data_IF_883658196606
#
_entry.id   IF_883658196606
#
_cell.length_a   1.000
_cell.length_b   1.000
_cell.length_c   1.000
_cell.angle_alpha   90.00
_cell.angle_beta   90.00
_cell.angle_gamma   90.00
#
_symmetry.space_group_name_H-M   'P 1'
#
loop_
_entity.id
_entity.type
_entity.pdbx_description
1 polymer ?
#
# COMPACT_ATOMS: atom_id res chain seq x y z
N UNK A 1 -25.50 -10.11 -5.44
CA UNK A 1 -24.40 -9.21 -5.86
C UNK A 1 -24.74 -7.85 -5.45
N UNK A 2 -24.18 -7.39 -3.84
CA UNK A 2 -24.46 -6.11 -4.00
C UNK A 2 -23.23 -5.32 -4.24
N UNK A 3 -23.82 -3.91 -4.94
CA UNK A 3 -22.28 -3.36 -5.34
C UNK A 3 -22.78 -1.42 -4.98
N UNK A 4 -21.99 -1.37 -4.06
CA UNK A 4 -21.99 0.31 -3.37
C UNK A 4 -22.11 1.58 -4.00
N UNK A 5 -22.53 1.96 -4.16
CA UNK A 5 -22.53 3.55 -5.02
C UNK A 5 -22.50 4.88 -3.84
N UNK A 6 -21.86 5.65 -4.18
CA UNK A 6 -21.83 7.32 -3.69
C UNK A 6 -22.23 8.07 -4.40
N UNK A 7 -23.24 9.17 -4.49
CA UNK A 7 -23.85 9.67 -5.56
C UNK A 7 -23.59 11.09 -4.75
N UNK A 8 -23.02 11.57 -5.20
CA UNK A 8 -22.79 13.31 -5.13
C UNK A 8 -23.91 14.21 -5.67
N UNK A 9 -24.34 14.84 -5.01
CA UNK A 9 -25.38 16.06 -5.77
C UNK A 9 -25.17 17.21 -5.43
N UNK A 10 -24.92 18.41 -6.89
CA UNK A 10 -24.70 19.34 -6.46
C UNK A 10 -25.62 20.35 -5.73
N UNK A 11 -25.88 21.52 -5.28
CA UNK A 11 -26.71 22.62 -4.55
C UNK A 11 -28.17 23.02 -5.13
N UNK A 12 -28.11 22.45 -7.06
CA UNK A 12 -28.89 23.07 -7.73
C UNK A 12 -30.04 21.89 -8.22
N UNK A 13 -29.58 20.97 -7.37
CA UNK A 13 -30.81 19.47 -7.85
C UNK A 13 -30.70 18.92 -8.86
N UNK A 14 -30.00 19.03 -9.84
CA UNK A 14 -30.44 18.50 -11.00
C UNK A 14 -29.50 17.22 -10.44
N UNK A 15 -30.28 15.59 -11.27
CA UNK A 15 -29.85 14.44 -11.15
C UNK A 15 -29.23 14.56 -12.25
N UNK A 16 -27.15 14.65 -12.24
CA UNK A 16 -26.91 14.00 -13.26
C UNK A 16 -26.69 12.85 -13.42
N UNK A 17 -27.30 12.20 -14.31
CA UNK A 17 -27.17 10.74 -14.64
C UNK A 17 -25.39 10.36 -14.73
N UNK A 18 -24.93 9.42 -14.30
CA UNK A 18 -23.22 9.17 -14.66
C UNK A 18 -22.99 7.65 -14.95
N UNK A 19 -22.91 7.50 -15.92
CA UNK A 19 -22.53 6.36 -16.67
C UNK A 19 -20.93 6.33 -16.93
N UNK A 20 -19.99 6.18 -15.59
CA UNK A 20 -18.91 5.96 -15.61
C UNK A 20 -18.82 4.91 -14.62
N UNK A 21 -17.97 3.83 -14.98
CA UNK A 21 -17.37 2.99 -13.94
C UNK A 21 -15.83 2.98 -14.04
N UNK A 22 -15.32 3.48 -12.82
CA UNK A 22 -14.01 3.70 -12.09
C UNK A 22 -14.13 2.70 -11.00
N UNK A 23 -13.73 0.86 -11.29
CA UNK A 23 -13.37 0.12 -10.20
C UNK A 23 -11.99 0.27 -9.24
N UNK A 24 -12.22 0.43 -8.16
CA UNK A 24 -11.43 0.13 -7.48
C UNK A 24 -11.81 -1.10 -7.21
N UNK A 25 -10.99 -2.49 -7.38
CA UNK A 25 -10.83 -3.51 -7.02
C UNK A 25 -9.36 -4.11 -7.05
N UNK A 26 -8.65 -4.55 -5.85
CA UNK A 26 -7.03 -5.41 -6.28
C UNK A 26 -6.82 -5.71 -7.70
N UNK A 27 -8.17 -6.68 -8.08
CA UNK A 27 -7.42 -7.62 -8.67
C UNK A 27 -8.03 -7.88 -10.22
N UNK A 28 -8.85 -7.06 -10.76
CA UNK A 28 -9.20 -6.95 -12.07
C UNK A 28 -9.43 -5.95 -12.75
N UNK A 29 -9.14 -5.20 -14.23
CA UNK A 29 -9.33 -4.52 -15.06
C UNK A 29 -10.28 -4.47 -16.21
N UNK A 30 -11.52 -3.90 -16.37
CA UNK A 30 -11.93 -3.78 -17.45
C UNK A 30 -12.16 -2.13 -17.92
N UNK A 31 -12.21 -1.97 -19.36
CA UNK A 31 -12.43 -0.94 -20.32
C UNK A 31 -13.67 -1.29 -21.21
N UNK A 32 -14.30 -0.14 -20.91
CA UNK A 32 -15.37 0.17 -22.23
C UNK A 32 -15.66 2.03 -21.91
N UNK A 33 -15.73 2.83 -23.29
CA UNK A 33 -15.72 4.29 -23.01
C UNK A 33 -17.13 4.28 -24.07
N UNK A 34 -17.77 5.33 -24.12
CA UNK A 34 -18.68 5.78 -25.24
C UNK A 34 -18.92 7.51 -24.90
N UNK A 35 -18.62 8.19 -26.17
CA UNK A 35 -19.14 9.57 -25.65
C UNK A 35 -20.37 9.95 -26.33
N UNK A 36 -20.99 11.31 -25.23
CA UNK A 36 -22.20 11.49 -25.32
C UNK A 36 -22.37 12.43 -26.52
N UNK A 37 -23.72 12.76 -26.90
CA UNK A 37 -23.88 13.39 -28.27
C UNK A 37 -23.43 14.95 -28.51
N UNK A 38 -22.83 15.59 -27.54
CA UNK A 38 -22.59 16.71 -27.71
C UNK A 38 -21.07 17.24 -27.66
N UNK A 39 -20.47 16.26 -28.26
CA UNK A 39 -18.94 16.25 -28.21
C UNK A 39 -18.01 16.88 -27.25
N UNK A 40 -18.42 17.52 -26.34
CA UNK A 40 -17.39 18.43 -24.94
C UNK A 40 -17.37 17.54 -24.27
N UNK A 41 -15.95 17.32 -23.44
CA UNK A 41 -15.60 16.99 -22.44
C UNK A 41 -16.47 17.71 -21.00
N UNK A 42 -17.55 17.24 -20.18
CA UNK A 42 -17.99 17.45 -19.11
C UNK A 42 -17.50 16.80 -17.82
N UNK A 43 -16.82 17.28 -16.93
CA UNK A 43 -16.94 16.37 -16.17
C UNK A 43 -17.10 16.48 -15.12
N UNK A 44 -18.34 15.56 -14.68
CA UNK A 44 -18.35 14.90 -13.18
C UNK A 44 -18.11 14.15 -13.09
N UNK A 45 -17.07 14.20 -11.29
CA UNK A 45 -16.51 13.22 -11.23
C UNK A 45 -17.62 11.92 -10.12
N UNK A 46 -17.88 11.05 -10.02
CA UNK A 46 -18.12 9.76 -9.72
C UNK A 46 -17.48 9.19 -8.71
N UNK A 47 -17.92 8.92 -7.52
CA UNK A 47 -17.02 7.95 -6.56
C UNK A 47 -17.47 6.51 -6.32
N UNK A 48 -16.79 5.53 -6.91
CA UNK A 48 -17.73 4.01 -6.54
C UNK A 48 -16.62 3.30 -5.82
N UNK A 49 -17.31 2.75 -4.54
CA UNK A 49 -16.92 2.28 -3.53
C UNK A 49 -17.38 0.89 -3.87
N UNK A 50 -16.75 -0.32 -4.75
CA UNK A 50 -16.86 -1.37 -4.59
C UNK A 50 -16.90 -2.37 -3.02
N UNK A 51 -17.28 -2.73 -2.45
CA UNK A 51 -16.82 -3.32 -1.14
C UNK A 51 -18.10 -5.10 -1.55
N UNK A 52 -17.06 -5.85 -2.21
CA UNK A 52 -17.44 -7.04 -2.32
C UNK A 52 -17.62 -8.17 -1.43
N UNK A 53 -18.76 -8.26 -0.28
CA UNK A 53 -18.73 -9.73 0.82
C UNK A 53 -19.56 -9.13 1.52
N UNK A 54 -20.46 -10.09 1.67
CA UNK A 54 -21.62 -10.37 2.80
C UNK A 54 -22.95 -9.28 3.12
N UNK A 55 -24.18 -9.19 3.34
CA UNK A 55 -24.86 -8.54 3.20
C UNK A 55 -25.48 -7.69 4.33
N UNK A 56 -24.49 -8.26 5.65
CA UNK A 56 -24.65 -8.29 6.99
C UNK A 56 -23.68 -7.16 7.95
N UNK A 57 -22.81 -6.75 7.22
CA UNK A 57 -21.75 -5.63 7.38
C UNK A 57 -22.63 -4.76 8.03
N UNK A 58 -22.41 -4.28 9.25
CA UNK A 58 -23.16 -3.04 9.70
C UNK A 58 -22.44 -1.57 9.29
N UNK A 59 -23.40 -0.52 9.51
CA UNK A 59 -22.55 0.33 8.48
C UNK A 59 -21.45 1.00 9.29
N UNK A 60 -21.40 0.68 10.68
CA UNK A 60 -20.35 1.49 11.44
C UNK A 60 -19.03 0.86 10.50
N UNK A 61 -19.25 -0.49 10.32
CA UNK A 61 -17.92 -1.32 9.76
C UNK A 61 -17.32 -0.33 8.44
N UNK A 62 -18.35 -0.24 7.75
CA UNK A 62 -18.15 0.28 6.18
C UNK A 62 -17.58 1.63 6.05
N UNK A 63 -17.43 2.67 7.15
CA UNK A 63 -16.88 3.62 7.18
C UNK A 63 -15.26 3.83 8.13
N UNK A 64 -15.17 2.75 8.94
CA UNK A 64 -13.78 2.25 9.05
C UNK A 64 -12.82 1.37 8.38
N UNK A 65 -13.41 1.27 7.46
CA UNK A 65 -12.45 0.50 6.41
C UNK A 65 -11.71 1.49 5.31
N UNK A 66 -11.91 2.68 4.96
CA UNK A 66 -11.35 3.58 4.48
C UNK A 66 -11.55 5.08 4.77
N UNK A 67 -10.44 5.28 5.78
CA UNK A 67 -10.55 6.57 6.52
C UNK A 67 -9.86 7.80 5.65
N UNK A 68 -9.42 7.32 5.06
CA UNK A 68 -9.02 8.16 3.26
C UNK A 68 -9.80 8.58 2.44
N UNK A 69 -11.36 7.96 2.25
CA UNK A 69 -12.12 8.41 1.93
C UNK A 69 -13.04 9.20 2.57
N UNK A 70 -13.08 9.01 4.00
CA UNK A 70 -13.75 10.34 4.70
C UNK A 70 -13.27 11.76 4.70
N UNK A 71 -11.92 11.16 5.30
CA UNK A 71 -10.83 12.69 5.00
C UNK A 71 -11.54 13.81 4.04
N UNK A 72 -11.52 12.71 2.53
CA UNK A 72 -11.85 13.93 1.41
C UNK A 72 -12.92 14.42 1.62
N UNK A 73 -13.91 13.26 1.89
CA UNK A 73 -15.64 13.56 1.66
C UNK A 73 -15.71 14.63 2.84
N UNK A 74 -14.85 14.86 4.19
CA UNK A 74 -15.18 16.17 4.60
C UNK A 74 -14.44 17.36 4.31
N UNK A 75 -12.99 17.29 3.36
CA UNK A 75 -12.85 18.63 2.75
C UNK A 75 -13.85 18.88 1.24
N UNK A 76 -14.61 18.00 1.16
CA UNK A 76 -15.74 18.29 -0.15
C UNK A 76 -16.56 19.40 1.08
N UNK A 77 -17.17 18.94 1.91
CA UNK A 77 -18.34 19.56 3.01
C UNK A 77 -17.89 20.66 3.30
N UNK A 78 -16.74 20.94 4.15
CA UNK A 78 -15.97 21.99 4.03
C UNK A 78 -16.10 23.14 3.17
N UNK A 79 -15.94 22.73 2.01
CA UNK A 79 -15.86 23.84 0.92
C UNK A 79 -17.89 23.86 0.43
N UNK A 80 -18.57 24.03 1.22
CA UNK A 80 -19.90 23.80 1.44
C UNK A 80 -21.20 22.31 0.60
N UNK A 81 -20.28 21.82 -0.26
CA UNK A 81 -20.45 20.60 -0.74
C UNK A 81 -21.65 19.98 0.19
N UNK A 82 -22.77 19.89 -0.52
CA UNK A 82 -23.64 18.78 0.24
C UNK A 82 -23.90 17.10 0.14
N UNK A 83 -23.18 16.22 0.65
CA UNK A 83 -22.88 15.27 0.63
C UNK A 83 -24.43 14.07 0.84
N UNK A 84 -25.02 13.26 0.00
CA UNK A 84 -26.05 12.09 0.19
C UNK A 84 -25.31 10.49 -0.08
N UNK A 85 -25.03 9.76 0.48
CA UNK A 85 -24.67 8.57 0.63
C UNK A 85 -25.87 7.81 0.34
N UNK A 86 -26.00 7.38 -0.78
CA UNK A 86 -27.82 6.42 -1.09
C UNK A 86 -27.07 5.24 -1.04
N UNK A 87 -27.54 4.12 -0.18
CA UNK A 87 -27.02 3.10 -0.01
C UNK A 87 -28.43 2.06 -1.10
N UNK A 88 -27.99 1.25 -1.97
CA UNK A 88 -28.83 0.54 -3.12
C UNK A 88 -28.28 -0.60 -3.28
N UNK A 89 -29.32 -1.48 -3.98
CA UNK A 89 -28.85 -2.76 -4.51
C UNK A 89 -28.27 -2.19 -6.24
N UNK A 90 -27.41 -3.18 -6.24
CA UNK A 90 -26.97 -2.50 -8.04
C UNK A 90 -27.74 -2.21 -9.20
N UNK A 91 -29.52 -3.08 -8.99
CA UNK A 91 -29.75 -2.82 -10.12
C UNK A 91 -31.45 -2.22 -9.74
N UNK A 92 -32.02 -1.18 -10.05
CA UNK A 92 -33.32 -0.26 -10.14
C UNK A 92 -34.21 -1.24 -10.45
N UNK A 93 -33.77 -2.42 -10.79
CA UNK A 93 -35.61 -3.44 -11.52
C UNK A 93 -36.35 -4.07 -9.89
N UNK A 94 -35.10 -4.07 -9.36
CA UNK A 94 -35.75 -5.42 -7.80
C UNK A 94 -36.67 -5.26 -6.91
N UNK A 95 -36.73 -3.54 -7.02
CA UNK A 95 -37.83 -3.18 -5.53
C UNK A 95 -37.92 -1.32 -5.81
N UNK A 96 -39.34 -1.49 -6.45
CA UNK A 96 -39.56 0.21 -6.38
C UNK A 96 -39.49 1.02 -4.98
N UNK A 97 -40.02 0.09 -3.98
CA UNK A 97 -39.98 0.86 -2.82
C UNK A 97 -38.93 1.33 -1.71
N UNK A 98 -37.67 0.80 -2.13
CA UNK A 98 -36.42 0.54 -1.70
C UNK A 98 -35.78 1.94 -2.29
N UNK A 99 -36.29 2.60 -2.84
CA UNK A 99 -35.83 3.99 -3.10
C UNK A 99 -35.70 5.27 -1.89
N UNK A 100 -36.09 5.24 -1.05
CA UNK A 100 -35.99 5.73 0.70
C UNK A 100 -34.55 5.79 0.75
N UNK A 101 -33.73 6.60 0.08
CA UNK A 101 -32.68 7.20 0.75
C UNK A 101 -32.34 7.82 1.74
N UNK A 102 -31.96 7.34 2.67
CA UNK A 102 -31.91 7.66 4.05
C UNK A 102 -31.25 8.93 4.05
N UNK A 103 -31.69 10.57 4.35
CA UNK A 103 -31.18 11.44 4.25
C UNK A 103 -30.82 11.96 5.96
N UNK A 104 -30.06 10.99 6.19
CA UNK A 104 -29.13 11.27 8.11
C UNK A 104 -29.12 12.74 7.98
N UNK A 105 -29.55 13.85 8.57
CA UNK A 105 -29.09 14.98 9.51
C UNK A 105 -27.74 15.13 9.23
N UNK A 106 -26.71 15.91 8.87
CA UNK A 106 -25.66 15.75 8.42
C UNK A 106 -24.66 15.92 9.88
N UNK A 107 -25.58 16.56 10.92
CA UNK A 107 -25.16 16.41 12.49
C UNK A 107 -24.56 14.60 12.99
N UNK A 108 -25.57 13.96 12.74
CA UNK A 108 -25.53 12.07 12.88
C UNK A 108 -24.82 11.70 12.60
N UNK A 109 -24.83 12.03 11.13
CA UNK A 109 -23.09 11.31 10.29
C UNK A 109 -21.62 11.85 10.60
N UNK A 110 -22.18 13.33 10.84
CA UNK A 110 -20.71 13.57 12.03
C UNK A 110 -20.50 12.77 13.14
N UNK A 111 -21.40 12.76 13.81
CA UNK A 111 -21.55 12.21 14.89
C UNK A 111 -20.99 11.06 15.46
N UNK A 112 -21.10 10.22 14.19
CA UNK A 112 -20.63 8.88 13.98
C UNK A 112 -19.37 9.02 13.54
N UNK A 113 -18.58 9.60 12.68
CA UNK A 113 -17.28 9.96 12.14
C UNK A 113 -16.64 10.73 12.57
N UNK A 114 -17.42 10.95 14.11
CA UNK A 114 -16.48 12.00 15.32
C UNK A 114 -16.13 10.65 16.26
N UNK A 115 -15.08 9.75 14.88
CA UNK A 115 -14.40 8.88 16.21
C UNK A 115 -13.23 9.48 16.34
N UNK A 116 -12.61 10.15 17.65
CA UNK A 116 -12.26 10.30 18.40
C UNK A 116 -10.97 9.31 17.92
N UNK A 117 -10.00 9.46 17.44
CA UNK A 117 -8.71 8.63 16.79
C UNK A 117 -8.79 7.02 18.02
N UNK A 118 -9.38 6.16 17.95
CA UNK A 118 -9.48 5.29 19.35
C UNK A 118 -8.12 4.96 19.98
N UNK A 119 -8.28 4.86 20.97
CA UNK A 119 -7.02 4.65 21.63
C UNK A 119 -6.66 3.02 21.45
N UNK A 120 -6.05 2.77 20.30
CA UNK A 120 -5.71 1.67 19.61
C UNK A 120 -4.82 1.01 20.66
N UNK A 121 -4.71 -0.75 21.54
CA UNK A 121 -4.03 -1.10 22.41
C UNK A 121 -2.70 -1.64 21.69
N UNK A 122 -1.86 -1.36 22.12
CA UNK A 122 -0.62 -1.84 21.72
C UNK A 122 -0.01 -2.76 21.09
N UNK A 123 0.44 -3.37 19.67
CA UNK A 123 0.61 -4.27 18.91
C UNK A 123 1.82 -4.87 19.41
N UNK A 124 1.78 -5.91 19.59
CA UNK A 124 3.05 -7.09 19.94
C UNK A 124 4.01 -6.56 18.69
N UNK A 125 5.53 -6.08 19.28
CA UNK A 125 6.53 -5.96 18.14
C UNK A 125 7.08 -7.31 17.41
N UNK A 126 7.12 -7.51 16.03
CA UNK A 126 8.18 -8.77 15.34
C UNK A 126 8.97 -9.45 16.34
N UNK A 127 9.02 -10.82 16.44
CA UNK A 127 9.84 -11.58 16.73
C UNK A 127 11.12 -11.55 16.42
N UNK A 128 11.97 -10.63 16.86
CA UNK A 128 13.83 -10.92 16.61
C UNK A 128 14.36 -11.84 16.47
N UNK A 129 13.92 -13.02 17.15
CA UNK A 129 14.50 -14.20 17.24
C UNK A 129 14.15 -15.39 15.36
N UNK A 130 13.04 -15.01 15.29
CA UNK A 130 12.12 -15.15 14.62
C UNK A 130 13.02 -14.74 12.86
N UNK A 131 13.15 -13.58 12.83
CA UNK A 131 13.63 -12.58 11.74
C UNK A 131 15.29 -12.79 11.79
N UNK A 132 16.29 -13.04 12.66
CA UNK A 132 17.11 -13.13 12.83
C UNK A 132 17.77 -14.45 12.24
N UNK A 133 16.99 -15.82 12.66
CA UNK A 133 16.89 -17.41 12.17
C UNK A 133 16.50 -16.95 10.45
N UNK A 134 15.33 -16.53 10.05
CA UNK A 134 15.09 -16.69 8.79
C UNK A 134 16.68 -15.86 7.56
N UNK A 135 16.61 -14.50 8.28
CA UNK A 135 17.27 -14.05 7.50
C UNK A 135 19.29 -14.79 7.44
N UNK A 136 19.54 -15.50 8.74
CA UNK A 136 20.84 -16.43 8.95
C UNK A 136 21.17 -16.81 7.99
N UNK A 137 19.84 -18.03 7.58
CA UNK A 137 20.00 -18.66 6.70
C UNK A 137 20.19 -18.46 5.05
N UNK A 138 20.33 -17.43 4.88
CA UNK A 138 20.45 -17.05 3.63
C UNK A 138 21.91 -16.16 3.32
N UNK A 139 22.47 -15.96 5.28
CA UNK A 139 23.39 -14.99 5.40
C UNK A 139 23.94 -13.46 5.34
N UNK A 140 22.32 -13.38 5.76
CA UNK A 140 22.07 -11.86 6.04
C UNK A 140 22.24 -11.67 7.82
N UNK A 141 22.49 -11.10 8.36
CA UNK A 141 22.77 -10.96 9.76
C UNK A 141 21.71 -9.50 10.19
N UNK A 142 20.52 -9.80 11.50
CA UNK A 142 20.10 -8.92 11.68
C UNK A 142 20.65 -8.46 12.73
N UNK A 143 21.28 -6.60 13.01
CA UNK A 143 21.58 -5.87 13.74
C UNK A 143 20.39 -5.28 14.75
N UNK A 144 19.03 -5.45 14.08
CA UNK A 144 18.02 -4.98 14.41
C UNK A 144 16.64 -4.31 14.21
N UNK A 145 15.91 -4.33 14.86
CA UNK A 145 14.38 -3.81 13.85
C UNK A 145 14.73 -2.39 14.24
N UNK A 146 13.96 -1.29 13.19
CA UNK A 146 13.94 -0.06 13.52
C UNK A 146 12.57 0.70 12.90
N UNK A 147 12.05 1.44 13.50
CA UNK A 147 10.27 1.99 13.24
C UNK A 147 10.57 2.99 12.53
N UNK A 148 12.09 4.08 12.98
CA UNK A 148 12.55 5.05 12.17
C UNK A 148 13.85 5.16 11.86
N UNK A 149 13.94 5.39 10.27
CA UNK A 149 15.36 5.62 9.77
C UNK A 149 15.24 7.15 9.08
N UNK A 150 14.19 7.38 9.30
CA UNK A 150 14.23 8.52 8.07
C UNK A 150 14.08 8.10 6.40
N UNK A 151 13.35 7.03 6.47
CA UNK A 151 13.19 6.84 4.98
C UNK A 151 12.06 6.13 5.06
N UNK A 152 10.51 6.55 4.47
CA UNK A 152 9.64 5.65 5.17
C UNK A 152 9.36 4.21 4.11
N UNK A 153 9.42 2.66 4.83
CA UNK A 153 9.37 1.78 4.31
C UNK A 153 8.51 1.24 3.28
N UNK A 154 7.57 2.16 3.31
CA UNK A 154 6.46 2.31 2.32
C UNK A 154 6.52 2.60 1.19
N UNK A 155 7.93 3.47 0.95
CA UNK A 155 8.32 4.01 -0.52
C UNK A 155 9.11 3.11 -1.28
N UNK A 156 9.97 2.25 0.07
CA UNK A 156 10.78 1.42 -1.07
C UNK A 156 9.92 -0.07 -1.26
N UNK A 157 8.69 -0.23 -0.72
CA UNK A 157 7.64 -1.19 -1.41
C UNK A 157 6.38 -0.93 -2.46
N UNK A 158 7.33 0.45 -2.98
CA UNK A 158 6.62 0.89 -4.07
C UNK A 158 7.23 1.26 -4.96
N UNK A 159 8.29 0.29 -5.09
CA UNK A 159 9.62 0.99 -6.22
C UNK A 159 8.52 0.41 -7.73
N UNK A 160 7.96 -1.14 -7.34
CA UNK A 160 7.63 -1.45 -8.49
C UNK A 160 6.34 0.01 -9.44
N UNK A 161 6.06 0.28 -9.03
CA UNK A 161 5.16 1.61 -9.51
C UNK A 161 5.87 2.69 -10.15
N UNK A 162 7.22 2.88 -9.62
CA UNK A 162 8.10 3.70 -10.52
C UNK A 162 8.38 3.14 -12.14
N UNK A 163 7.96 4.01 -12.92
CA UNK A 163 8.63 3.76 -14.27
C UNK A 163 10.09 3.78 -14.87
N UNK A 164 10.63 3.36 -15.60
CA UNK A 164 12.19 3.88 -16.23
C UNK A 164 12.48 5.36 -16.54
N UNK A 165 11.11 6.34 -17.07
CA UNK A 165 10.91 7.16 -17.12
C UNK A 165 11.63 7.82 -15.92
N UNK A 166 11.16 7.45 -14.46
CA UNK A 166 11.54 8.37 -13.47
C UNK A 166 12.88 7.73 -13.11
N UNK A 167 13.61 7.03 -13.80
CA UNK A 167 15.18 6.56 -13.19
C UNK A 167 15.18 5.35 -12.97
N UNK A 168 14.11 4.74 -12.78
CA UNK A 168 14.39 2.67 -12.29
C UNK A 168 14.63 2.25 -13.33
N UNK A 169 15.79 1.44 -12.49
CA UNK A 169 16.61 0.47 -13.84
C UNK A 169 16.38 -0.83 -13.59
N UNK A 170 16.13 -1.87 -13.95
CA UNK A 170 15.17 -3.08 -14.00
C UNK A 170 16.49 -4.11 -14.75
N UNK A 171 16.33 -5.17 -14.33
CA UNK A 171 16.73 -6.56 -14.66
C UNK A 171 15.67 -7.64 -14.18
N UNK A 172 15.17 -8.44 -15.71
CA UNK A 172 14.12 -9.16 -15.73
C UNK A 172 15.07 -10.83 -16.18
N UNK A 173 14.63 -11.65 -15.44
CA UNK A 173 14.65 -13.18 -15.18
C UNK A 173 13.60 -13.87 -15.27
N UNK A 174 13.66 -14.96 -16.40
CA UNK A 174 12.98 -16.16 -16.13
C UNK A 174 12.58 -16.90 -15.04
N UNK A 175 11.33 -17.29 -14.26
CA UNK A 175 11.00 -17.62 -12.75
C UNK A 175 11.14 -19.21 -12.87
N UNK A 176 11.65 -20.04 -14.33
CA UNK A 176 11.75 -20.99 -14.72
C UNK A 176 13.03 -21.48 -15.17
N UNK A 177 14.05 -20.64 -15.31
CA UNK A 177 15.56 -20.57 -15.17
C UNK A 177 15.95 -21.41 -14.13
N UNK A 178 16.73 -22.19 -14.88
CA UNK A 178 17.24 -23.29 -13.68
C UNK A 178 18.33 -22.55 -13.10
N UNK A 179 19.23 -21.57 -13.19
CA UNK A 179 20.05 -20.86 -12.81
C UNK A 179 19.94 -19.32 -12.50
N UNK A 180 18.24 -19.35 -12.25
CA UNK A 180 17.54 -17.79 -11.73
C UNK A 180 18.26 -17.88 -10.63
N UNK A 181 18.21 -18.77 -9.41
CA UNK A 181 19.15 -18.20 -8.24
C UNK A 181 20.61 -17.59 -8.36
N UNK A 182 21.58 -18.27 -9.00
CA UNK A 182 22.80 -17.47 -9.15
C UNK A 182 23.01 -16.73 -9.90
N UNK A 183 22.20 -16.36 -11.18
CA UNK A 183 21.88 -15.28 -11.86
C UNK A 183 21.53 -14.36 -11.09
N UNK A 184 20.44 -14.29 -10.53
CA UNK A 184 20.10 -12.83 -9.61
C UNK A 184 21.03 -12.80 -8.78
N UNK A 185 21.90 -13.59 -7.56
CA UNK A 185 23.01 -13.32 -6.47
C UNK A 185 23.75 -12.23 -7.35
N UNK A 186 24.28 -12.84 -8.45
CA UNK A 186 25.69 -12.06 -8.80
C UNK A 186 25.06 -10.53 -9.45
N UNK A 187 23.28 -10.29 -10.03
CA UNK A 187 22.95 -9.37 -10.54
C UNK A 187 22.71 -8.32 -9.63
N UNK A 188 22.12 -8.75 -8.30
CA UNK A 188 21.99 -8.19 -7.38
C UNK A 188 22.79 -7.61 -6.63
N UNK A 189 24.39 -8.60 -6.16
CA UNK A 189 25.51 -8.09 -5.97
C UNK A 189 25.70 -6.67 -6.71
N UNK A 190 25.85 -7.33 -7.77
CA UNK A 190 26.55 -5.78 -8.99
C UNK A 190 25.93 -4.91 -8.70
N UNK A 191 24.78 -4.90 -8.85
CA UNK A 191 23.54 -3.49 -8.54
C UNK A 191 23.51 -2.84 -7.02
N UNK A 192 23.86 -3.53 -5.90
CA UNK A 192 24.28 -3.18 -4.71
C UNK A 192 25.14 -2.11 -4.38
N UNK A 193 26.48 -3.28 -5.29
CA UNK A 193 27.81 -2.04 -4.70
C UNK A 193 27.92 -0.94 -5.94
N UNK A 194 27.29 -1.12 -7.21
CA UNK A 194 27.41 0.09 -8.11
C UNK A 194 26.82 0.88 -7.57
N UNK A 195 25.19 1.12 -7.37
CA UNK A 195 24.22 2.21 -6.75
C UNK A 195 24.37 2.57 -5.06
N UNK A 196 25.69 2.03 -4.90
CA UNK A 196 26.10 2.09 -3.19
C UNK A 196 24.91 1.23 -2.02
N UNK A 197 24.57 0.34 -2.05
CA UNK A 197 23.26 0.14 -1.29
C UNK A 197 23.59 -0.30 0.46
N UNK A 198 25.15 -0.50 0.05
CA UNK A 198 25.64 -0.93 1.31
C UNK A 198 26.32 0.44 2.17
N UNK A 199 25.96 0.51 3.37
CA UNK A 199 26.96 1.23 3.95
C UNK A 199 27.84 0.36 4.88
N UNK A 200 28.84 1.08 5.59
CA UNK A 200 30.07 0.21 6.36
C UNK A 200 29.76 -0.93 6.87
N UNK A 201 30.77 -1.70 6.29
CA UNK A 201 30.44 -3.28 6.62
C UNK A 201 29.35 -3.98 5.78
N UNK A 202 28.72 -3.47 4.64
CA UNK A 202 28.21 -4.37 4.13
C UNK A 202 26.43 -3.97 4.28
N UNK A 203 26.20 -2.87 5.39
CA UNK A 203 24.81 -2.79 6.15
C UNK A 203 23.91 -2.11 4.94
N UNK A 204 22.97 -2.80 5.29
CA UNK A 204 21.97 -1.81 4.58
C UNK A 204 20.24 -2.56 5.44
N UNK A 205 19.27 -1.55 4.88
CA UNK A 205 17.86 -2.10 5.55
C UNK A 205 17.18 -2.44 4.52
N UNK A 206 15.88 -3.61 5.24
CA UNK A 206 14.70 -4.84 4.65
C UNK A 206 13.94 -3.72 5.04
N UNK A 207 12.63 -3.48 4.24
CA UNK A 207 11.10 -3.38 4.61
C UNK A 207 10.33 -5.10 4.59
N UNK A 208 10.02 -4.62 5.86
CA UNK A 208 9.61 -6.29 6.48
C UNK A 208 7.87 -5.63 6.66
N UNK A 209 6.92 -6.47 6.04
CA UNK A 209 5.66 -6.74 6.38
C UNK A 209 5.97 -7.57 7.71
N UNK A 210 5.35 -7.07 9.21
CA UNK A 210 5.22 -7.64 10.50
C UNK A 210 4.00 -9.04 10.03
N UNK A 211 3.46 -8.83 9.47
CA UNK A 211 2.22 -10.27 8.88
C UNK A 211 3.41 -11.56 8.67
N UNK A 212 4.64 -11.60 8.56
CA UNK A 212 5.77 -12.67 7.77
C UNK A 212 6.32 -13.73 9.19
N UNK A 213 6.49 -12.05 10.58
CA UNK A 213 5.96 -13.38 11.60
C UNK A 213 4.82 -14.48 11.87
N UNK A 214 4.68 -15.55 12.13
CA UNK A 214 3.57 -16.23 12.25
C UNK A 214 2.85 -15.84 13.89
N UNK A 215 4.09 -15.64 14.85
CA UNK A 215 3.46 -15.18 16.19
C UNK A 215 2.40 -13.89 15.93
N UNK A 216 3.13 -12.56 15.16
CA UNK A 216 2.34 -11.49 14.94
C UNK A 216 0.84 -11.65 14.43
N UNK A 217 0.97 -12.94 13.20
CA UNK A 217 -0.10 -13.09 12.27
C UNK A 217 -1.17 -13.70 13.40
N UNK A 218 -0.70 -14.61 13.70
CA UNK A 218 -1.76 -14.85 14.89
C UNK A 218 -2.26 -14.32 15.80
N UNK A 219 -1.74 -13.24 16.38
CA UNK A 219 -2.07 -12.29 17.20
C UNK A 219 -2.91 -11.31 16.87
N UNK A 220 -2.57 -10.96 15.53
CA UNK A 220 -3.27 -9.95 14.87
C UNK A 220 -4.71 -10.81 14.50
N UNK A 221 -5.24 -12.12 13.88
CA UNK A 221 -6.06 -12.79 13.43
C UNK A 221 -6.84 -12.95 15.11
N UNK A 222 -6.52 -12.99 15.95
CA UNK A 222 -6.98 -13.36 17.08
C UNK A 222 -7.33 -11.66 17.90
N UNK A 223 -6.98 -10.97 17.51
CA UNK A 223 -7.23 -9.32 18.12
C UNK A 223 -8.90 -9.06 17.57
N UNK A 224 -9.54 -8.44 18.50
CA UNK A 224 -10.56 -7.59 18.13
C UNK A 224 -10.20 -6.49 17.51
N UNK A 225 -9.04 -6.20 17.32
CA UNK A 225 -8.78 -4.60 17.14
C UNK A 225 -7.94 -4.84 15.43
N UNK A 226 -8.46 -5.70 15.12
CA UNK A 226 -8.29 -5.79 13.75
C UNK A 226 -8.20 -4.48 12.72
N UNK A 227 -8.88 -3.55 12.83
CA UNK A 227 -8.54 -2.23 12.54
C UNK A 227 -7.73 -1.14 13.12
N UNK A 228 -6.98 -1.80 14.20
CA UNK A 228 -5.44 -1.20 13.90
C UNK A 228 -4.24 -0.85 13.32
N UNK A 229 -4.35 0.38 12.46
CA UNK A 229 -3.47 -0.29 11.50
C UNK A 229 -2.11 -0.19 11.64
N UNK A 230 -1.55 -0.13 13.06
CA UNK A 230 -0.19 -0.74 13.60
C UNK A 230 -0.11 -2.10 13.18
N UNK A 231 -1.31 -3.26 12.35
CA UNK A 231 -1.23 -4.42 12.68
C UNK A 231 -0.49 -4.21 11.02
N UNK A 232 -0.70 -3.19 10.28
CA UNK A 232 -0.15 -3.02 8.72
C UNK A 232 1.71 -2.32 8.52
N UNK A 233 1.92 -1.78 9.88
CA UNK A 233 3.16 -1.09 9.44
C UNK A 233 4.11 -1.65 9.44
N UNK A 234 4.68 -1.22 8.14
CA UNK A 234 5.84 -1.55 7.36
C UNK A 234 7.24 -1.49 8.43
N UNK A 235 8.21 -2.02 8.91
CA UNK A 235 9.09 -1.79 9.84
C UNK A 235 10.57 -1.93 8.81
N UNK A 236 11.22 -1.40 9.88
CA UNK A 236 12.88 -1.65 9.00
C UNK A 236 13.61 -2.58 9.66
N UNK A 237 14.21 -3.82 9.02
CA UNK A 237 15.36 -4.10 9.63
C UNK A 237 16.87 -3.56 9.42
N UNK A 238 17.57 -3.32 10.14
CA UNK A 238 18.87 -3.17 9.78
C UNK A 238 19.84 -4.31 10.12
N UNK A 239 20.38 -4.44 8.98
CA UNK A 239 21.23 -6.08 8.81
C UNK A 239 23.09 -5.86 7.74
N UNK A 240 22.99 -7.10 8.02
CA UNK A 240 24.64 -7.14 7.74
C UNK A 240 24.58 -8.49 6.85
N UNK A 241 25.62 -8.31 5.78
CA UNK A 241 25.56 -9.00 4.71
C UNK A 241 27.00 -10.28 4.98
N UNK A 242 26.86 -10.98 5.00
CA UNK A 242 27.86 -12.28 5.74
C UNK A 242 28.26 -12.79 5.03
N UNK A 243 29.55 -13.43 4.69
CA UNK A 243 30.48 -14.73 3.54
C UNK A 243 29.34 -15.44 3.53
N UNK A 244 29.04 -16.24 2.29
CA UNK A 244 28.23 -17.42 1.71
C UNK A 244 26.47 -16.67 1.79
N UNK A 245 26.12 -15.52 1.46
CA UNK A 245 25.17 -15.16 1.17
C UNK A 245 24.63 -16.02 -0.08
N UNK A 246 23.06 -16.08 0.07
CA UNK A 246 22.36 -16.19 -1.23
C UNK A 246 20.65 -16.12 -0.86
N UNK A 247 20.61 -14.87 -1.47
CA UNK A 247 19.36 -14.55 -1.55
C UNK A 247 18.55 -14.72 -2.41
N UNK A 248 19.33 -15.19 -4.16
CA UNK A 248 18.25 -15.97 -5.17
C UNK A 248 17.73 -17.30 -5.00
N UNK A 249 18.31 -17.53 -3.69
CA UNK A 249 18.47 -19.38 -3.73
C UNK A 249 17.75 -19.98 -1.91
N UNK A 250 18.51 -19.22 -0.92
CA UNK A 250 17.72 -19.50 -0.09
C UNK A 250 16.86 -18.23 0.50
N UNK A 251 17.12 -17.21 0.10
CA UNK A 251 16.31 -15.96 0.53
C UNK A 251 15.33 -15.87 -0.42
N UNK A 252 15.08 -16.60 -1.46
CA UNK A 252 13.71 -17.18 -2.25
C UNK A 252 12.85 -17.86 -1.33
N UNK A 253 13.43 -18.57 -0.71
CA UNK A 253 12.98 -19.91 0.11
C UNK A 253 12.47 -19.15 1.58
N UNK A 254 12.80 -18.22 1.96
CA UNK A 254 12.82 -17.21 2.84
C UNK A 254 11.65 -17.04 3.21
N UNK A 255 10.95 -16.15 4.75
CA UNK A 255 10.07 -15.89 4.41
C UNK A 255 9.60 -14.14 4.50
N UNK A 256 11.44 -13.89 4.56
CA UNK A 256 11.34 -12.45 4.74
C UNK A 256 11.66 -12.03 3.15
N UNK A 257 12.82 -12.48 2.60
CA UNK A 257 13.13 -12.31 1.19
C UNK A 257 12.20 -12.77 0.16
N UNK A 258 11.30 -13.99 0.48
CA UNK A 258 11.01 -14.74 -0.55
C UNK A 258 9.33 -14.66 -1.09
N UNK A 259 9.31 -15.14 -1.82
CA UNK A 259 7.54 -15.53 -2.24
C UNK A 259 7.39 -16.34 -3.14
N UNK A 260 6.59 -17.43 -3.00
CA UNK A 260 6.55 -18.39 -3.95
C UNK A 260 7.58 -19.55 -4.23
N UNK A 261 8.51 -19.27 -3.36
CA UNK A 261 10.16 -19.61 -3.90
C UNK A 261 11.06 -18.42 -4.92
N UNK A 262 10.43 -17.39 -5.17
CA UNK A 262 11.27 -16.10 -5.70
C UNK A 262 11.37 -15.37 -4.80
N UNK A 263 12.59 -14.22 -5.85
CA UNK A 263 12.55 -13.27 -4.44
C UNK A 263 11.92 -12.31 -4.37
N UNK A 264 11.36 -11.83 -2.99
CA UNK A 264 10.32 -10.81 -3.18
C UNK A 264 10.96 -9.96 -1.73
N UNK A 265 11.40 -9.03 -1.84
CA UNK A 265 11.83 -8.00 -1.24
C UNK A 265 11.64 -6.64 -1.63
N UNK A 266 11.83 -5.55 -1.10
CA UNK A 266 12.17 -4.41 -0.94
C UNK A 266 13.23 -3.61 0.68
N UNK A 267 14.39 -3.32 -0.57
CA UNK A 267 15.74 -3.04 0.50
C UNK A 267 15.62 -1.32 0.14
N UNK A 268 16.37 -1.25 1.17
CA UNK A 268 17.17 0.72 0.89
C UNK A 268 18.60 0.49 1.71
N UNK A 269 19.09 1.60 1.16
CA UNK A 269 20.52 1.90 2.00
C UNK A 269 20.10 2.73 2.98
N UNK A 270 21.00 2.75 3.97
CA UNK A 270 20.68 3.20 5.57
C UNK A 270 20.60 5.15 5.70
N UNK A 271 20.82 5.47 4.22
CA UNK A 271 20.44 6.82 4.73
C UNK A 271 19.62 6.96 3.31
N UNK A 272 18.78 6.07 2.64
CA UNK A 272 17.40 6.34 2.11
C UNK A 272 17.76 6.92 0.79
N UNK A 273 19.40 7.04 -0.04
CA UNK A 273 19.99 7.75 -1.07
C UNK A 273 19.34 5.95 -2.48
N UNK A 274 19.53 5.20 -1.92
CA UNK A 274 18.68 3.86 -3.03
C UNK A 274 17.74 3.04 -2.68
N UNK A 275 16.91 2.53 -3.28
CA UNK A 275 15.94 1.64 -3.21
C UNK A 275 16.47 0.58 -3.95
N UNK A 276 16.28 -1.00 -3.52
CA UNK A 276 16.32 -2.09 -4.52
C UNK A 276 15.52 -3.11 -4.21
N UNK A 277 14.39 -3.08 -5.34
CA UNK A 277 13.71 -4.27 -4.87
C UNK A 277 13.36 -5.57 -5.67
N UNK A 278 12.99 -6.44 -5.14
CA UNK A 278 12.78 -7.86 -6.41
C UNK A 278 11.32 -8.15 -6.01
N UNK A 279 10.43 -8.52 -7.23
CA UNK A 279 9.41 -9.11 -6.78
C UNK A 279 9.08 -10.34 -8.51
N UNK A 280 8.86 -11.04 -8.24
CA UNK A 280 7.58 -11.96 -9.25
C UNK A 280 6.13 -11.79 -9.54
N UNK A 281 6.45 -11.97 -10.96
CA UNK A 281 4.95 -11.13 -11.79
C UNK A 281 4.13 -12.52 -12.45
N UNK A 282 2.94 -12.34 -12.49
CA UNK A 282 2.28 -12.90 -13.39
C UNK A 282 2.78 -14.11 -14.53
N UNK A 283 3.41 -12.96 -15.29
CA UNK A 283 4.12 -13.21 -16.58
C UNK A 283 5.40 -14.31 -16.50
N UNK A 284 5.64 -14.97 -15.81
CA UNK A 284 6.30 -15.58 -14.81
C UNK A 284 7.92 -15.20 -15.21
N UNK A 285 7.97 -13.81 -13.99
CA UNK A 285 9.47 -13.30 -14.70
C UNK A 285 9.69 -12.88 -12.84
N UNK A 286 11.01 -12.49 -13.05
CA UNK A 286 11.17 -12.13 -11.66
C UNK A 286 12.09 -10.83 -12.21
N UNK A 287 11.35 -9.40 -11.53
CA UNK A 287 12.09 -8.55 -11.63
C UNK A 287 13.16 -8.20 -10.93
N UNK A 288 14.33 -7.46 -10.91
CA UNK A 288 15.44 -7.09 -10.16
C UNK A 288 15.15 -5.21 -9.94
N UNK A 289 14.86 -4.56 -9.38
CA UNK A 289 14.52 -2.89 -9.83
C UNK A 289 15.65 -2.17 -8.55
N UNK A 290 16.24 -1.60 -9.32
CA UNK A 290 16.81 -0.04 -8.91
C UNK A 290 16.82 1.41 -8.87
N UNK A 291 16.34 2.08 -7.88
CA UNK A 291 15.77 3.23 -8.05
C UNK A 291 17.37 4.47 -7.36
N UNK A 292 17.78 5.28 -7.55
CA UNK A 292 18.78 6.10 -7.20
C UNK A 292 17.93 7.05 -6.61
N UNK A 293 17.99 8.22 -5.64
CA UNK A 293 17.94 9.39 -5.12
C UNK A 293 15.75 9.48 -5.41
N UNK A 294 15.20 8.44 -4.72
CA UNK A 294 14.00 8.03 -4.86
C UNK A 294 13.24 9.04 -4.21
N UNK A 295 13.74 9.89 -3.31
CA UNK A 295 13.07 11.08 -2.71
C UNK A 295 12.86 12.44 -3.89
N UNK A 296 13.45 12.55 -4.59
CA UNK A 296 13.63 13.49 -5.80
C UNK A 296 12.23 12.42 -6.36
N UNK A 297 11.80 11.30 -6.99
CA UNK A 297 11.19 10.91 -7.73
C UNK A 297 9.55 11.06 -7.83
N UNK A 298 8.79 11.85 -8.25
CA UNK A 298 7.54 12.86 -8.43
C UNK A 298 6.30 11.28 -8.23
N UNK A 299 6.63 10.56 -8.57
CA UNK A 299 5.64 9.47 -8.52
C UNK A 299 5.65 9.04 -7.23
N UNK A 300 7.01 8.64 -6.74
CA UNK A 300 6.77 8.36 -4.95
C UNK A 300 6.54 9.16 -4.55
N UNK A 301 6.75 10.86 -4.66
CA UNK A 301 6.70 12.10 -3.60
C UNK A 301 5.29 12.03 -3.40
N UNK A 302 4.14 11.72 -5.04
CA UNK A 302 2.93 12.10 -5.22
C UNK A 302 2.51 10.65 -3.82
N UNK A 303 2.70 9.40 -4.21
CA UNK A 303 2.41 8.68 -3.01
C UNK A 303 2.52 8.38 -1.78
N UNK A 304 3.45 9.04 -1.22
CA UNK A 304 4.23 9.65 0.07
C UNK A 304 3.09 11.17 0.72
N UNK A 305 2.58 11.51 0.01
CA UNK A 305 2.03 12.66 0.17
C UNK A 305 0.25 12.35 0.24
N UNK A 306 0.25 11.37 -0.66
CA UNK A 306 -1.12 10.84 -0.58
C UNK A 306 -1.47 9.49 1.03
N UNK A 307 0.03 8.84 1.61
CA UNK A 307 0.05 8.10 2.19
C UNK A 307 0.05 9.08 3.78
N UNK A 308 0.71 10.36 3.94
CA UNK A 308 0.81 11.77 4.73
C UNK A 308 -0.88 11.90 5.10
N UNK A 309 -1.46 12.23 4.13
CA UNK A 309 -3.06 12.57 4.22
C UNK A 309 -4.01 11.92 4.79
N UNK A 310 -3.78 10.08 4.29
CA UNK A 310 -4.42 9.01 5.11
C UNK A 310 -4.14 8.21 6.36
N UNK A 311 -2.94 8.73 6.25
CA UNK A 311 -1.99 8.42 7.82
C UNK A 311 -2.44 9.01 9.42
N UNK A 312 -2.72 7.62 10.22
CA UNK A 312 -3.19 8.09 11.52
C UNK A 312 -1.93 7.65 12.37
N UNK A 313 -1.09 7.89 12.01
CA UNK A 313 0.23 6.67 12.89
C UNK A 313 1.45 8.08 13.25
N UNK A 314 1.09 8.76 13.93
CA UNK A 314 1.88 9.99 14.34
C UNK A 314 3.55 9.72 13.68
N UNK A 315 4.15 8.51 14.28
CA UNK A 315 5.20 7.94 13.69
C UNK A 315 6.05 7.91 12.14
N UNK A 316 4.65 7.58 11.45
CA UNK A 316 4.96 7.28 9.76
C UNK A 316 4.65 8.87 9.46
N UNK A 317 3.67 9.61 9.94
CA UNK A 317 3.76 11.14 9.77
C UNK A 317 4.71 11.69 10.07
N UNK A 318 5.49 11.69 10.85
CA UNK A 318 7.06 12.24 10.70
C UNK A 318 7.62 11.95 10.18
N UNK A 319 7.85 10.46 9.88
CA UNK A 319 8.72 9.52 8.71
C UNK A 319 8.82 10.16 7.43
N UNK A 320 7.17 10.32 7.13
CA UNK A 320 7.33 10.89 5.69
C UNK A 320 7.09 12.41 5.38
N UNK A 321 7.08 13.32 6.95
CA UNK A 321 7.39 14.37 6.34
C UNK A 321 8.64 14.65 6.27
N UNK A 322 9.34 13.98 7.13
CA UNK A 322 11.38 14.24 7.23
C UNK A 322 11.57 13.52 5.85
N UNK A 323 10.93 12.85 5.13
CA UNK A 323 11.70 12.58 3.55
C UNK A 323 11.09 13.05 2.89
N UNK A 324 9.70 13.84 2.35
CA UNK A 324 9.23 14.82 1.78
C UNK A 324 10.23 16.47 1.54
N UNK A 325 10.58 16.48 2.59
CA UNK A 325 11.75 17.42 3.07
C UNK A 325 12.99 17.66 2.90
N UNK A 326 13.23 16.16 2.24
CA UNK A 326 14.90 16.12 2.01
C UNK A 326 14.76 16.80 0.44
N UNK A 327 16.40 17.56 0.31
CA UNK A 327 16.12 18.35 -1.60
C UNK A 327 16.13 17.74 -2.08
N UNK A 328 15.52 18.47 -3.29
CA UNK A 328 15.21 18.10 -5.01
C UNK A 328 16.61 17.66 -5.99
#
# INVERSE_FOLDING_TARGET
MLRDYVRVISDDGDPHEVTALIGITPDRTFRAGEIGPSGEPRTSTVWSVALTGVPEVPRDEILGCAPDIVARLRTLVDRGWRLSVVLGPASADDDPDMARGFVLPMEEMWSSLRVEIPQWPPVPGMNEEFVARDLAACGVRLIGIRRYTGVPPQMAARIATVGPEDGRRDQIFKADDPDLAAAFNRAWYATAVEHGLFSEGERFLIAMDQGKDPDFFQAREESDAWRNPRWWELVWALVELEPGWDLGGAGSRSRILGSGGHPAFDLSSADGSVIVGATWWEDDTVSLMVLTEPHRVETLRAQALRILEGSTLDAEKEELTAWLARER
#
